data_IF_441300485830
#
_entry.id   IF_441300485830
#
_cell.length_a   1.000
_cell.length_b   1.000
_cell.length_c   1.000
_cell.angle_alpha   90.00
_cell.angle_beta   90.00
_cell.angle_gamma   90.00
#
_symmetry.space_group_name_H-M   'P 1'
#
loop_
_entity.id
_entity.type
_entity.pdbx_description
1 polymer ?
#
# COMPACT_ATOMS: atom_id res chain seq x y z
N UNK A 1 58.69 20.82 -11.96
CA UNK A 1 57.90 20.94 -10.79
C UNK A 1 56.88 21.46 -10.87
N UNK A 2 56.28 22.39 -12.07
CA UNK A 2 55.27 23.44 -12.16
C UNK A 2 54.11 22.34 -12.70
N UNK A 3 54.26 22.02 -14.06
CA UNK A 3 53.50 20.56 -14.68
C UNK A 3 53.24 19.60 -13.90
N UNK A 4 53.53 18.92 -12.92
CA UNK A 4 53.18 18.14 -11.91
C UNK A 4 52.34 18.44 -10.79
N UNK A 5 52.77 19.91 -10.42
CA UNK A 5 51.25 20.12 -9.73
C UNK A 5 49.99 20.60 -10.71
N UNK A 6 49.82 21.28 -11.61
CA UNK A 6 48.98 21.25 -12.57
C UNK A 6 48.13 20.13 -12.83
N UNK A 7 48.88 19.06 -13.45
CA UNK A 7 48.39 17.87 -13.99
C UNK A 7 47.63 17.15 -12.29
N UNK A 8 48.04 17.31 -11.11
CA UNK A 8 47.57 16.41 -10.22
C UNK A 8 46.39 17.41 -9.61
N UNK A 9 46.33 18.77 -10.10
CA UNK A 9 45.65 19.27 -9.86
C UNK A 9 44.09 19.30 -11.06
N UNK A 10 44.28 18.98 -12.00
CA UNK A 10 42.88 18.73 -13.05
C UNK A 10 42.82 16.88 -12.97
N UNK A 11 43.56 16.22 -12.42
CA UNK A 11 42.77 14.74 -12.14
C UNK A 11 42.29 14.73 -10.71
N UNK A 12 42.61 15.53 -9.77
CA UNK A 12 41.80 15.97 -8.45
C UNK A 12 40.60 15.85 -8.70
N UNK A 13 39.84 17.13 -9.50
CA UNK A 13 38.95 17.63 -9.60
C UNK A 13 37.82 16.36 -10.52
N UNK A 14 38.75 15.72 -11.54
CA UNK A 14 37.43 15.37 -12.18
C UNK A 14 37.24 13.81 -11.01
N UNK A 15 37.78 13.09 -10.36
CA UNK A 15 37.71 12.72 -8.83
C UNK A 15 36.61 13.17 -8.28
N UNK A 16 36.76 14.62 -8.18
CA UNK A 16 35.72 15.00 -7.29
C UNK A 16 34.56 14.83 -7.76
N UNK A 17 34.59 15.27 -8.94
CA UNK A 17 33.54 15.37 -9.82
C UNK A 17 32.61 13.87 -9.63
N UNK A 18 33.38 12.88 -10.31
CA UNK A 18 32.58 11.89 -9.96
C UNK A 18 32.18 11.39 -8.82
N UNK A 19 33.05 11.65 -7.98
CA UNK A 19 32.28 11.07 -6.06
C UNK A 19 31.40 11.81 -6.16
N UNK A 20 31.21 13.05 -6.62
CA UNK A 20 29.89 13.91 -6.03
C UNK A 20 28.38 13.19 -7.15
N UNK A 21 29.00 12.80 -8.35
CA UNK A 21 27.62 12.18 -8.96
C UNK A 21 27.18 10.69 -8.39
N UNK A 22 28.28 10.30 -8.32
CA UNK A 22 27.93 9.03 -7.32
C UNK A 22 27.28 8.94 -6.39
N UNK A 23 28.26 9.52 -5.40
CA UNK A 23 27.11 10.16 -3.77
C UNK A 23 25.56 10.60 -4.20
N UNK A 24 25.54 11.39 -5.54
CA UNK A 24 23.85 11.78 -6.14
C UNK A 24 23.06 10.89 -5.95
N UNK A 25 23.64 9.87 -6.94
CA UNK A 25 23.04 8.75 -7.28
C UNK A 25 22.58 7.73 -6.45
N UNK A 26 23.81 7.16 -5.24
CA UNK A 26 23.24 6.32 -4.27
C UNK A 26 22.27 7.09 -3.30
N UNK A 27 22.58 8.94 -3.09
CA UNK A 27 21.82 9.52 -1.74
C UNK A 27 20.02 9.42 -2.67
N UNK A 28 20.27 9.18 -3.82
CA UNK A 28 18.40 9.10 -4.70
C UNK A 28 17.97 7.84 -4.35
N UNK A 29 19.08 6.52 -4.51
CA UNK A 29 18.91 5.07 -4.44
C UNK A 29 18.70 4.69 -3.00
N UNK A 30 19.38 5.14 -2.41
CA UNK A 30 18.84 5.16 -0.89
C UNK A 30 17.01 5.81 -0.15
N UNK A 31 17.11 7.15 -0.72
CA UNK A 31 15.63 7.73 -0.79
C UNK A 31 14.73 6.37 -1.23
N UNK A 32 15.19 6.63 -2.29
CA UNK A 32 14.02 5.56 -3.12
C UNK A 32 13.69 3.70 -2.20
N UNK A 33 14.96 3.47 -1.62
CA UNK A 33 14.82 2.31 -0.67
C UNK A 33 13.84 2.39 -0.05
N UNK A 34 14.35 3.66 1.08
CA UNK A 34 13.56 3.97 1.99
C UNK A 34 11.95 4.16 2.03
N UNK A 35 11.72 4.73 0.64
CA UNK A 35 9.88 5.12 0.32
C UNK A 35 9.35 3.76 -0.08
N UNK A 36 10.28 2.98 -0.29
CA UNK A 36 9.50 1.50 -0.46
C UNK A 36 9.67 0.46 0.46
N UNK A 37 10.45 0.78 1.17
CA UNK A 37 10.21 -0.05 3.20
C UNK A 37 8.77 0.74 3.81
N UNK A 38 9.02 2.00 3.69
CA UNK A 38 7.68 2.38 4.67
C UNK A 38 6.43 2.38 3.88
N UNK A 39 5.80 2.37 2.54
CA UNK A 39 5.24 1.53 1.81
C UNK A 39 4.66 0.16 1.77
N UNK A 40 5.53 -0.30 1.83
CA UNK A 40 5.65 -2.34 2.35
C UNK A 40 5.18 -2.18 3.72
N UNK A 41 5.47 -1.32 4.67
CA UNK A 41 5.07 -1.18 6.12
C UNK A 41 3.82 -0.82 6.26
N UNK A 42 3.42 0.36 5.80
CA UNK A 42 1.81 1.15 5.74
C UNK A 42 1.28 -0.11 5.22
N UNK A 43 1.30 -0.65 3.95
CA UNK A 43 0.31 -1.83 3.67
C UNK A 43 0.47 -2.63 4.70
N UNK A 44 1.11 -3.37 5.03
CA UNK A 44 1.64 -4.74 5.88
C UNK A 44 -0.13 -4.06 7.70
N UNK A 45 0.22 -2.56 7.93
CA UNK A 45 -0.50 -2.15 8.83
C UNK A 45 -1.97 -2.12 8.32
N UNK A 46 -2.39 -1.77 7.12
CA UNK A 46 -3.31 -2.13 6.63
C UNK A 46 -4.65 -2.66 6.46
N UNK A 47 -3.63 -3.78 6.22
CA UNK A 47 -3.65 -4.96 6.06
C UNK A 47 -4.65 -5.54 7.48
N UNK A 48 -3.41 -5.49 8.61
CA UNK A 48 -3.83 -5.41 10.12
C UNK A 48 -4.89 -5.05 10.61
N UNK A 49 -5.09 -3.42 10.21
CA UNK A 49 -6.38 -2.98 10.55
C UNK A 49 -7.43 -3.74 9.75
N UNK A 50 -7.58 -3.65 8.64
CA UNK A 50 -8.67 -4.50 7.90
C UNK A 50 -9.23 -5.61 8.29
N UNK A 51 -8.60 -6.30 8.59
CA UNK A 51 -8.03 -8.05 9.35
C UNK A 51 -8.97 -7.81 10.56
N UNK A 52 -8.39 -7.22 11.31
CA UNK A 52 -9.24 -6.31 12.39
C UNK A 52 -10.57 -6.03 12.69
N UNK A 53 -10.70 -5.19 11.40
CA UNK A 53 -12.35 -4.84 11.16
C UNK A 53 -12.86 -5.70 11.14
N UNK A 54 -12.51 -6.53 10.18
CA UNK A 54 -12.98 -7.76 9.51
C UNK A 54 -13.80 -8.73 10.73
N UNK A 55 -12.44 -8.94 11.68
CA UNK A 55 -12.76 -9.70 13.04
C UNK A 55 -13.90 -9.19 13.82
N UNK A 56 -13.51 -7.79 14.32
CA UNK A 56 -14.61 -7.16 15.19
C UNK A 56 -16.06 -7.22 14.39
N UNK A 57 -16.43 -7.14 12.94
CA UNK A 57 -17.71 -7.57 12.03
C UNK A 57 -18.10 -8.84 11.91
N UNK A 58 -16.92 -10.35 12.41
CA UNK A 58 -17.61 -11.37 12.35
C UNK A 58 -17.60 -11.86 14.02
N UNK A 59 -16.97 -11.04 14.95
CA UNK A 59 -17.09 -11.39 16.29
C UNK A 59 -18.83 -10.83 16.50
N UNK A 60 -19.19 -9.71 16.60
CA UNK A 60 -20.41 -8.79 16.55
C UNK A 60 -21.64 -9.07 15.48
N UNK A 61 -21.30 -9.65 14.65
CA UNK A 61 -22.49 -10.39 13.52
C UNK A 61 -23.31 -8.95 12.78
N UNK A 62 -22.24 -7.66 12.91
CA UNK A 62 -22.86 -6.71 12.59
C UNK A 62 -21.67 -5.75 11.92
N UNK A 63 -21.90 -4.98 10.74
CA UNK A 63 -21.19 -4.45 10.06
C UNK A 63 -21.99 -3.16 10.19
N UNK A 64 -21.52 -2.13 10.79
CA UNK A 64 -21.65 -0.45 11.61
C UNK A 64 -21.01 0.55 10.51
N UNK A 65 -21.48 1.55 10.11
CA UNK A 65 -20.67 2.32 9.59
C UNK A 65 -19.57 3.05 10.91
N UNK A 66 -19.96 3.10 11.56
CA UNK A 66 -18.59 3.55 13.23
C UNK A 66 -17.78 2.47 13.24
N UNK A 67 -17.52 1.58 12.67
CA UNK A 67 -16.24 0.65 12.74
C UNK A 67 -15.64 0.88 11.30
N UNK A 68 -16.29 1.66 10.41
CA UNK A 68 -15.62 1.57 9.19
C UNK A 68 -14.97 3.33 9.35
N UNK A 69 -15.94 4.23 9.93
CA UNK A 69 -15.21 5.48 9.98
C UNK A 69 -13.86 5.60 11.27
N UNK A 70 -13.86 4.67 11.98
CA UNK A 70 -12.57 4.47 12.79
C UNK A 70 -11.40 3.91 11.41
N UNK A 71 -11.59 3.08 10.69
CA UNK A 71 -11.05 2.61 9.38
C UNK A 71 -10.43 3.94 8.51
N UNK A 72 -11.44 4.18 8.25
CA UNK A 72 -11.34 5.51 7.15
C UNK A 72 -10.24 7.06 8.30
N UNK A 73 -10.08 6.96 9.51
CA UNK A 73 -9.77 7.90 10.16
C UNK A 73 -8.24 7.73 10.31
N UNK A 74 -8.13 6.23 10.70
CA UNK A 74 -6.38 5.28 10.73
C UNK A 74 -5.91 5.28 9.13
N UNK A 75 -6.46 5.21 8.23
CA UNK A 75 -5.97 5.12 6.53
C UNK A 75 -5.82 6.37 6.51
N UNK A 76 -6.26 7.22 6.71
CA UNK A 76 -5.90 8.75 6.54
C UNK A 76 -3.93 9.00 7.01
N UNK A 77 -4.28 8.63 8.00
CA UNK A 77 -2.44 8.81 7.87
C UNK A 77 -1.36 7.82 7.29
N UNK A 78 -1.90 7.29 6.24
CA UNK A 78 -1.46 6.11 5.81
C UNK A 78 -1.06 6.94 4.14
N UNK A 79 -1.99 8.06 3.84
CA UNK A 79 -2.39 8.63 2.62
C UNK A 79 -0.86 9.19 1.76
N UNK A 80 0.04 9.72 2.61
CA UNK A 80 1.32 10.42 1.94
C UNK A 80 2.32 9.31 1.50
N UNK A 81 2.00 7.74 1.79
CA UNK A 81 3.08 7.03 1.31
C UNK A 81 1.92 6.07 0.57
N UNK A 82 0.79 5.44 0.67
CA UNK A 82 0.09 4.69 -0.13
C UNK A 82 -0.57 5.38 -1.61
N UNK A 83 -1.16 6.71 -1.27
CA UNK A 83 -1.32 7.30 -2.27
C UNK A 83 -3.16 7.56 -2.54
N UNK A 84 -3.73 7.27 -3.32
CA UNK A 84 -5.22 7.80 -3.24
C UNK A 84 -5.73 6.12 -3.05
N UNK A 85 -6.74 5.50 -2.64
CA UNK A 85 -7.36 4.27 -2.80
C UNK A 85 -9.23 4.45 -3.07
N UNK A 86 -9.63 3.43 -3.13
CA UNK A 86 -10.90 3.23 -3.07
C UNK A 86 -11.32 1.92 -1.93
N UNK A 87 -12.14 1.82 -1.10
CA UNK A 87 -12.19 1.08 -0.18
C UNK A 87 -13.85 0.71 -0.09
N UNK A 88 -13.97 -1.16 -0.44
CA UNK A 88 -15.51 -1.31 -0.43
C UNK A 88 -14.67 -2.88 0.58
N UNK A 89 -16.58 -3.07 1.22
CA UNK A 89 -16.87 -4.69 1.67
C UNK A 89 -17.64 -5.17 0.53
N UNK A 90 -17.14 -6.39 -0.17
CA UNK A 90 -17.52 -7.70 -0.94
C UNK A 90 -18.33 -8.54 0.08
N UNK A 91 -19.91 -8.72 0.20
CA UNK A 91 -20.76 -9.62 0.55
C UNK A 91 -20.86 -11.29 0.05
N UNK A 92 -21.20 -12.15 0.41
CA UNK A 92 -20.90 -13.51 -0.13
C UNK A 92 -21.82 -14.18 0.55
N UNK A 93 -22.58 -15.24 0.07
CA UNK A 93 -23.51 -16.07 0.42
C UNK A 93 -22.45 -17.72 0.65
N UNK A 94 -23.65 -18.48 1.52
CA UNK A 94 -22.29 -19.49 1.86
C UNK A 94 -22.32 -20.30 0.86
N UNK A 95 -23.07 -20.20 -0.53
CA UNK A 95 -22.14 -20.89 -1.30
C UNK A 95 -21.30 -20.23 -2.63
N UNK A 96 -21.05 -18.76 -2.02
CA UNK A 96 -19.77 -18.00 -2.34
C UNK A 96 -20.52 -17.05 -3.55
N UNK A 97 -21.34 -17.02 -3.69
CA UNK A 97 -22.13 -15.53 -4.33
C UNK A 97 -22.38 -14.57 -3.74
N UNK A 98 -22.11 -13.32 -4.86
CA UNK A 98 -21.92 -12.18 -4.43
C UNK A 98 -22.79 -11.71 -4.18
N UNK A 99 -23.26 -11.03 -2.85
CA UNK A 99 -24.52 -10.41 -2.59
C UNK A 99 -25.02 -9.23 -2.55
N UNK A 100 -23.65 -8.59 -2.49
CA UNK A 100 -23.87 -7.39 -2.21
C UNK A 100 -22.09 -6.63 -2.47
N UNK A 101 -22.34 -5.45 -2.89
CA UNK A 101 -21.04 -4.59 -2.72
C UNK A 101 -21.38 -3.51 -1.74
N UNK A 102 -20.60 -2.65 -0.69
CA UNK A 102 -20.54 -1.47 -0.16
C UNK A 102 -19.28 -0.89 -0.23
N UNK A 103 -19.86 0.27 -0.76
CA UNK A 103 -18.61 1.19 -1.25
C UNK A 103 -18.37 2.05 0.31
N UNK A 104 -17.19 2.35 0.58
CA UNK A 104 -16.84 3.29 1.70
C UNK A 104 -17.84 4.78 1.56
N UNK A 105 -18.65 5.31 0.08
CA UNK A 105 -19.10 6.08 0.93
C UNK A 105 -20.74 6.02 1.15
N UNK A 106 -20.83 5.32 1.03
CA UNK A 106 -22.51 3.94 1.93
C UNK A 106 -22.32 4.41 3.51
N UNK A 107 -23.74 4.61 4.15
CA UNK A 107 -23.77 4.50 5.13
C UNK A 107 -24.77 3.56 5.19
N UNK A 108 -24.23 2.22 6.24
CA UNK A 108 -25.00 1.12 6.25
C UNK A 108 -25.13 0.60 7.90
N UNK A 109 -26.10 -0.53 8.13
CA UNK A 109 -25.73 -0.94 9.22
C UNK A 109 -26.71 -2.03 9.53
N UNK A 110 -26.27 -3.14 9.42
CA UNK A 110 -26.41 -4.32 8.60
C UNK A 110 -25.84 -5.55 9.79
N UNK A 111 -27.05 -6.29 10.31
CA UNK A 111 -26.72 -7.14 10.69
C UNK A 111 -26.09 -8.31 9.99
N UNK A 112 -25.44 -9.29 10.42
CA UNK A 112 -25.23 -10.66 9.15
C UNK A 112 -25.88 -11.62 9.93
N UNK A 113 -25.92 -12.55 8.66
CA UNK A 113 -26.91 -13.63 9.23
C UNK A 113 -25.61 -14.47 9.22
N UNK A 114 -25.39 -16.12 9.95
CA UNK A 114 -24.58 -17.01 9.83
C UNK A 114 -24.50 -17.59 8.47
N UNK A 115 -23.36 -17.48 8.30
CA UNK A 115 -22.25 -18.37 7.16
C UNK A 115 -22.61 -17.53 5.74
N UNK A 116 -22.54 -16.03 5.75
CA UNK A 116 -21.65 -14.48 5.33
C UNK A 116 -20.87 -14.99 5.29
N UNK A 117 -19.99 -14.68 3.98
CA UNK A 117 -18.17 -14.52 3.81
C UNK A 117 -18.64 -12.57 3.56
N UNK A 118 -17.64 -12.09 4.48
CA UNK A 118 -17.26 -10.62 3.90
C UNK A 118 -16.15 -10.10 3.84
N UNK A 119 -15.60 -9.94 2.44
CA UNK A 119 -14.43 -9.29 2.18
C UNK A 119 -14.14 -7.89 2.18
N UNK A 120 -13.09 -7.27 2.20
CA UNK A 120 -12.54 -6.49 2.66
C UNK A 120 -11.57 -5.89 1.30
N UNK A 121 -11.87 -4.85 0.58
CA UNK A 121 -10.74 -4.81 -0.10
C UNK A 121 -10.75 -3.14 -0.17
N UNK A 122 -9.11 -3.11 -0.27
CA UNK A 122 -8.38 -1.28 -0.91
C UNK A 122 -7.73 -1.44 -2.37
N UNK A 123 -8.15 -1.00 -3.05
CA UNK A 123 -7.68 -0.58 -4.20
C UNK A 123 -6.89 0.90 -4.84
N UNK A 124 -5.65 0.47 -4.60
CA UNK A 124 -4.95 1.88 -4.80
C UNK A 124 -5.05 2.26 -6.39
N UNK A 125 -5.14 3.90 -6.33
CA UNK A 125 -5.34 4.37 -7.70
C UNK A 125 -4.47 4.30 -8.36
N UNK A 126 -3.31 4.71 -7.34
CA UNK A 126 -1.87 5.05 -8.15
C UNK A 126 -1.19 4.03 -8.34
N UNK A 127 -0.18 3.79 -9.17
CA UNK A 127 0.59 2.76 -9.12
C UNK A 127 1.73 3.22 -8.92
N UNK A 128 1.83 2.07 -6.68
CA UNK A 128 3.28 2.13 -5.98
C UNK A 128 3.99 2.12 -6.46
N UNK A 129 5.30 2.73 -6.01
CA UNK A 129 6.72 2.98 -5.94
C UNK A 129 7.04 1.54 -6.35
N UNK A 130 6.58 0.90 -5.47
CA UNK A 130 7.33 -0.43 -5.44
C UNK A 130 6.70 -1.47 -6.23
N UNK A 131 5.57 -1.31 -6.74
CA UNK A 131 4.90 -1.95 -7.77
C UNK A 131 5.49 -1.43 -9.34
N UNK A 132 5.70 -0.21 -9.43
CA UNK A 132 6.79 0.45 -10.64
C UNK A 132 8.41 -0.34 -10.70
N UNK A 133 8.71 -0.74 -9.74
CA UNK A 133 9.94 -1.32 -10.01
C UNK A 133 9.80 -2.65 -9.79
N UNK A 134 8.67 -3.56 -9.53
CA UNK A 134 8.40 -4.90 -10.02
C UNK A 134 7.96 -4.36 -11.65
N UNK A 135 7.33 -3.93 -12.15
CA UNK A 135 6.68 -3.63 -13.32
C UNK A 135 8.17 -3.62 -14.15
N UNK A 136 9.20 -2.43 -13.83
CA UNK A 136 10.93 -2.35 -14.66
C UNK A 136 11.11 -3.60 -14.76
N UNK A 137 11.54 -4.71 -13.47
CA UNK A 137 11.85 -5.32 -13.25
C UNK A 137 11.62 -6.92 -13.83
N UNK A 138 10.39 -6.98 -14.03
CA UNK A 138 9.41 -7.90 -14.81
C UNK A 138 8.97 -7.61 -16.08
N UNK A 139 9.29 -6.41 -16.65
CA UNK A 139 8.69 -6.06 -18.24
C UNK A 139 7.46 -6.42 -18.12
N UNK A 140 6.77 -6.12 -17.28
CA UNK A 140 5.04 -6.50 -17.23
C UNK A 140 4.39 -5.24 -17.08
N UNK A 141 3.37 -4.44 -17.63
CA UNK A 141 2.76 -3.76 -17.30
C UNK A 141 0.93 -3.82 -16.64
N UNK A 142 0.88 -4.77 -15.12
CA UNK A 142 0.03 -5.07 -14.78
C UNK A 142 -0.83 -3.86 -14.41
N UNK A 143 -2.27 -4.21 -14.10
CA UNK A 143 -3.18 -3.08 -13.99
C UNK A 143 -3.16 -2.78 -12.50
N UNK A 144 -3.19 -2.47 -11.60
CA UNK A 144 -3.37 -2.34 -10.18
C UNK A 144 -4.44 -3.14 -9.55
N UNK A 145 -4.52 -4.20 -8.44
CA UNK A 145 -5.48 -4.46 -7.53
C UNK A 145 -4.49 -5.40 -6.54
N UNK A 146 -4.34 -4.07 -5.19
CA UNK A 146 -4.12 -4.51 -4.25
C UNK A 146 -5.40 -5.01 -3.47
N UNK A 147 -5.23 -6.57 -3.14
CA UNK A 147 -6.31 -7.32 -3.00
C UNK A 147 -5.79 -7.54 -1.31
N UNK A 148 -6.39 -6.72 -0.21
CA UNK A 148 -5.69 -6.83 0.56
C UNK A 148 -6.19 -7.86 1.92
N UNK A 149 -7.00 -8.06 2.23
CA UNK A 149 -7.40 -9.32 2.84
C UNK A 149 -9.20 -9.60 2.85
N UNK A 150 -9.15 -11.23 2.22
CA UNK A 150 -10.31 -11.94 2.80
C UNK A 150 -10.20 -12.89 4.11
N UNK A 151 -11.71 -12.73 4.68
CA UNK A 151 -12.00 -13.30 5.79
C UNK A 151 -12.59 -13.97 5.57
N UNK A 152 -13.35 -15.53 5.69
CA UNK A 152 -13.93 -16.36 6.08
C UNK A 152 -14.61 -16.34 7.04
N UNK A 153 -16.22 -16.49 7.56
CA UNK A 153 -17.03 -16.38 8.64
C UNK A 153 -17.30 -17.85 8.87
N UNK A 154 -16.31 -17.86 10.08
CA UNK A 154 -16.64 -20.31 10.69
C UNK A 154 -17.80 -19.65 11.80
N UNK A 155 -18.48 -20.64 11.37
CA UNK A 155 -19.74 -20.61 12.83
C UNK A 155 -19.02 -20.94 14.16
#
# INVERSE_FOLDING_TARGET
MYMKILKNKKGGLSVILSSTIVLTICTFAFMYMYYCEMEMHCRSNLNNLMYQELKDISYNKELKNSTHEFFNKEMKRYLNFIGDYNYKYEIYDKDKNLIREIDSTEVYNEKLTPGITIKSILIQKNTAVTQRLVNIISNESAEHKIEITSMKFIE
#
